data_IF_239231931785
#
_entry.id   IF_239231931785
#
_cell.length_a   1.000
_cell.length_b   1.000
_cell.length_c   1.000
_cell.angle_alpha   90.00
_cell.angle_beta   90.00
_cell.angle_gamma   90.00
#
_symmetry.space_group_name_H-M   'P 1'
#
loop_
_entity.id
_entity.type
_entity.pdbx_description
1 polymer ?
#
# COMPACT_ATOMS: atom_id res chain seq x y z
N UNK A 1 45.13 8.11 -12.08
CA UNK A 1 43.44 7.60 -12.79
C UNK A 1 43.82 6.36 -11.58
N UNK A 2 42.49 6.77 -10.67
CA UNK A 2 41.95 5.97 -9.59
C UNK A 2 40.79 6.17 -9.02
N UNK A 3 40.01 4.74 -9.88
CA UNK A 3 38.61 4.07 -10.34
C UNK A 3 37.99 4.39 -9.16
N UNK A 4 37.55 4.79 -7.91
CA UNK A 4 36.84 5.05 -6.94
C UNK A 4 35.55 4.46 -6.89
N UNK A 5 35.13 4.33 -8.04
CA UNK A 5 33.72 3.71 -8.51
C UNK A 5 33.00 2.28 -8.82
N UNK A 6 34.47 1.51 -8.87
CA UNK A 6 34.03 0.35 -8.93
C UNK A 6 33.72 -0.20 -7.67
N UNK A 7 34.27 -0.09 -6.61
CA UNK A 7 34.00 -0.39 -5.51
C UNK A 7 32.65 -0.40 -4.36
N UNK A 8 31.67 0.35 -4.90
CA UNK A 8 30.65 0.94 -4.45
C UNK A 8 29.62 -0.48 -4.60
N UNK A 9 29.87 -1.37 -5.99
CA UNK A 9 29.25 -2.30 -6.32
C UNK A 9 29.70 -3.56 -4.82
N UNK A 10 30.60 -3.66 -4.28
CA UNK A 10 30.56 -4.43 -2.80
C UNK A 10 29.27 -4.49 -2.49
N UNK A 11 28.21 -5.32 -2.95
CA UNK A 11 27.14 -5.76 -2.20
C UNK A 11 27.69 -6.21 -0.87
N UNK A 12 28.36 -6.03 0.27
CA UNK A 12 28.06 -6.08 1.49
C UNK A 12 26.48 -5.82 1.86
N UNK A 13 25.34 -6.01 1.98
CA UNK A 13 23.98 -5.92 2.43
C UNK A 13 24.31 -5.74 3.62
N UNK A 14 24.01 -4.02 3.84
CA UNK A 14 23.53 -3.56 5.15
C UNK A 14 22.40 -4.19 5.85
N UNK A 15 22.41 -5.34 6.13
CA UNK A 15 21.32 -6.00 7.21
C UNK A 15 20.41 -4.68 8.01
N UNK A 16 19.33 -4.56 7.94
CA UNK A 16 18.56 -3.73 8.37
C UNK A 16 17.23 -3.71 8.04
N UNK A 17 16.49 -2.96 8.85
CA UNK A 17 14.82 -2.68 8.65
C UNK A 17 15.07 -1.29 8.67
N UNK A 18 13.85 -1.04 7.38
CA UNK A 18 13.39 0.23 7.50
C UNK A 18 12.21 0.23 7.69
N UNK A 19 11.70 1.46 8.93
CA UNK A 19 10.14 1.25 9.35
C UNK A 19 9.91 2.42 8.74
N UNK A 20 8.68 2.61 7.92
CA UNK A 20 7.92 3.40 7.39
C UNK A 20 6.18 3.99 7.94
N UNK A 21 6.19 5.07 7.95
CA UNK A 21 5.28 5.82 8.72
C UNK A 21 4.10 6.15 7.52
N UNK A 22 2.91 5.95 7.78
CA UNK A 22 2.36 6.85 6.94
C UNK A 22 0.81 7.47 7.60
N UNK A 23 0.48 8.42 7.26
CA UNK A 23 -0.68 9.38 7.79
C UNK A 23 -1.92 9.76 6.26
N UNK A 24 -2.82 9.26 6.80
CA UNK A 24 -3.79 10.65 6.09
C UNK A 24 -3.80 12.09 6.61
N UNK A 25 -3.56 13.15 6.03
CA UNK A 25 -3.63 14.85 6.80
C UNK A 25 -4.66 15.31 6.02
N UNK A 26 -5.68 15.88 6.44
CA UNK A 26 -6.08 16.90 5.69
C UNK A 26 -5.68 18.59 5.22
N UNK A 27 -5.34 19.09 4.54
CA UNK A 27 -5.52 20.24 3.85
C UNK A 27 -6.46 21.27 5.16
N UNK A 28 -7.75 20.95 5.31
CA UNK A 28 -8.40 22.25 6.61
C UNK A 28 -8.89 21.14 7.54
N UNK A 29 -8.96 21.25 8.63
CA UNK A 29 -9.67 20.33 10.05
C UNK A 29 -11.41 20.37 9.53
N UNK A 30 -11.91 21.84 8.66
CA UNK A 30 -13.34 22.25 7.89
C UNK A 30 -13.44 21.00 7.38
N UNK A 31 -13.01 20.15 6.56
CA UNK A 31 -12.93 19.23 5.56
C UNK A 31 -11.98 17.86 6.26
N UNK A 32 -12.96 17.14 6.54
CA UNK A 32 -12.30 15.80 7.08
C UNK A 32 -12.12 15.23 6.25
N UNK A 33 -11.77 14.18 6.41
CA UNK A 33 -11.39 12.83 5.37
C UNK A 33 -12.11 11.47 5.68
N UNK A 34 -12.84 11.30 4.65
CA UNK A 34 -13.14 9.43 4.66
C UNK A 34 -12.97 8.66 3.57
N UNK A 35 -13.00 7.68 3.69
CA UNK A 35 -12.41 6.53 2.89
C UNK A 35 -13.36 5.90 1.92
N UNK A 36 -13.26 6.00 0.77
CA UNK A 36 -14.53 6.03 -0.07
C UNK A 36 -13.91 4.98 -1.69
N UNK A 37 -15.34 3.92 -1.68
CA UNK A 37 -15.31 3.63 -3.30
C UNK A 37 -15.51 4.32 -4.67
N UNK A 38 -15.10 4.55 -4.83
CA UNK A 38 -15.80 4.92 -5.92
C UNK A 38 -16.37 3.80 -7.68
N UNK A 39 -17.43 4.20 -7.47
CA UNK A 39 -18.65 3.70 -8.57
C UNK A 39 -18.76 4.73 -9.41
N UNK A 40 -19.61 3.99 -10.79
CA UNK A 40 -19.97 3.74 -11.96
C UNK A 40 -21.09 5.46 -11.93
N UNK A 41 -22.00 5.40 -10.13
CA UNK A 41 -22.63 6.75 -10.23
C UNK A 41 -22.30 7.28 -9.44
N UNK A 42 -20.92 7.73 -8.78
CA UNK A 42 -19.86 8.29 -7.80
C UNK A 42 -19.22 8.05 -7.07
N UNK A 43 -19.39 8.36 -5.94
CA UNK A 43 -18.55 8.41 -4.21
C UNK A 43 -19.35 7.88 -3.33
N UNK A 44 -19.07 6.19 -2.71
CA UNK A 44 -19.69 5.32 -1.52
C UNK A 44 -18.35 5.67 -0.99
N UNK A 45 -19.40 6.17 0.52
CA UNK A 45 -18.66 6.15 1.97
C UNK A 45 -18.08 4.43 2.43
N UNK A 46 -17.21 4.12 2.11
CA UNK A 46 -16.59 2.88 3.48
C UNK A 46 -16.52 2.99 4.54
N UNK A 47 -16.04 4.68 5.19
CA UNK A 47 -15.69 4.96 6.35
C UNK A 47 -17.23 4.75 7.24
N UNK A 48 -16.96 3.79 8.60
CA UNK A 48 -18.00 3.10 9.66
C UNK A 48 -18.02 4.62 10.79
N UNK A 49 -17.19 4.86 11.13
CA UNK A 49 -17.10 6.33 11.82
C UNK A 49 -16.72 7.45 10.97
N UNK A 50 -17.72 8.26 12.06
CA UNK A 50 -17.32 9.98 11.34
C UNK A 50 -15.87 10.39 10.81
N UNK A 51 -16.01 11.24 10.24
CA UNK A 51 -14.86 11.83 9.13
C UNK A 51 -13.81 12.87 9.92
N UNK A 52 -12.52 12.12 9.88
CA UNK A 52 -11.37 12.64 10.82
C UNK A 52 -10.64 13.91 10.13
N UNK A 53 -9.67 14.68 11.16
CA UNK A 53 -9.17 15.83 10.00
C UNK A 53 -7.68 14.68 9.78
N UNK A 54 -7.75 13.88 10.32
CA UNK A 54 -6.22 13.02 10.44
C UNK A 54 -6.43 11.79 10.93
N UNK A 55 -5.57 11.00 10.36
CA UNK A 55 -5.35 9.36 10.34
C UNK A 55 -4.35 9.42 11.69
N UNK A 56 -4.81 7.96 12.60
CA UNK A 56 -3.26 7.57 13.86
C UNK A 56 -2.15 7.16 12.47
N UNK A 57 -0.83 7.41 12.81
CA UNK A 57 0.03 6.99 12.06
C UNK A 57 0.53 5.61 11.74
N UNK A 58 0.37 5.11 10.36
CA UNK A 58 0.58 3.93 10.46
C UNK A 58 1.92 3.31 10.52
N UNK A 59 2.18 2.31 10.51
CA UNK A 59 3.64 1.76 10.83
C UNK A 59 3.89 0.48 9.91
N UNK A 60 5.25 0.14 8.97
CA UNK A 60 5.14 -0.89 8.81
C UNK A 60 6.92 -1.15 8.69
N UNK A 61 7.24 -2.35 8.92
CA UNK A 61 8.92 -2.72 8.76
C UNK A 61 9.36 -3.15 8.07
N UNK A 62 10.37 -2.89 7.54
CA UNK A 62 10.69 -3.85 6.12
C UNK A 62 12.29 -4.18 6.35
N UNK A 63 12.86 -5.12 5.37
CA UNK A 63 14.27 -5.38 5.39
C UNK A 63 14.49 -4.06 4.54
N UNK A 64 15.92 -3.33 4.27
CA UNK A 64 16.30 -2.53 3.66
C UNK A 64 16.51 -3.26 2.06
N UNK A 65 16.64 -4.30 1.97
CA UNK A 65 17.52 -5.38 0.77
C UNK A 65 15.85 -5.83 0.16
N UNK A 66 14.79 -5.15 0.77
CA UNK A 66 13.52 -5.51 0.07
C UNK A 66 13.37 -3.84 -0.60
N UNK A 67 13.84 -3.24 -0.18
CA UNK A 67 14.15 -1.50 -1.09
C UNK A 67 14.29 -1.65 -1.98
N UNK A 68 15.51 -2.15 -2.25
CA UNK A 68 16.12 -2.07 -4.07
C UNK A 68 15.96 -2.48 -4.51
N UNK A 69 14.75 -2.75 -4.76
CA UNK A 69 13.67 -3.45 -5.62
C UNK A 69 12.33 -3.29 -5.36
N UNK A 70 11.27 -2.25 -6.07
CA UNK A 70 9.82 -2.57 -5.91
C UNK A 70 9.47 -3.93 -6.37
N UNK A 71 8.89 -4.80 -5.74
CA UNK A 71 8.52 -5.95 -5.68
C UNK A 71 7.94 -6.65 -4.52
N UNK A 72 7.44 -7.73 -3.80
CA UNK A 72 6.43 -8.21 -2.72
C UNK A 72 6.46 -7.96 -1.61
N UNK A 73 7.76 -7.84 -1.14
CA UNK A 73 7.94 -6.68 0.16
C UNK A 73 7.18 -5.16 0.20
N UNK A 74 7.38 -4.28 -0.78
CA UNK A 74 7.26 -3.37 -0.72
C UNK A 74 5.41 -2.80 -0.82
N UNK A 75 4.89 -4.02 -1.67
CA UNK A 75 3.45 -4.40 -1.70
C UNK A 75 2.84 -4.66 -0.31
N UNK A 76 3.38 -5.63 -0.04
CA UNK A 76 3.20 -6.01 1.85
C UNK A 76 3.37 -5.22 2.54
N UNK A 77 4.10 -4.34 2.64
CA UNK A 77 4.26 -2.95 3.40
C UNK A 77 3.14 -1.84 3.17
N UNK A 78 2.71 -1.77 1.85
CA UNK A 78 1.62 -1.05 1.86
C UNK A 78 0.70 -1.14 1.97
N UNK A 79 0.47 -2.57 2.07
CA UNK A 79 -1.08 -3.61 2.17
C UNK A 79 -1.36 -3.03 3.90
N UNK A 80 0.02 -3.32 4.79
CA UNK A 80 -0.16 -3.40 6.04
C UNK A 80 -0.81 -1.74 6.62
N UNK A 81 0.21 -1.11 5.91
CA UNK A 81 -0.07 0.83 6.22
C UNK A 81 -1.19 1.01 5.78
N UNK A 82 -1.67 0.55 4.54
CA UNK A 82 -3.33 1.10 4.31
C UNK A 82 -4.47 -0.02 5.08
N UNK A 83 -4.32 -0.60 5.20
CA UNK A 83 -5.00 -1.61 6.39
C UNK A 83 -5.36 -0.98 7.85
N UNK A 84 -3.71 -0.55 8.40
CA UNK A 84 -4.00 0.07 9.70
C UNK A 84 -4.58 1.34 9.28
N UNK A 85 -4.11 2.48 8.07
CA UNK A 85 -5.05 3.65 8.27
C UNK A 85 -6.56 3.32 8.11
N UNK A 86 -6.60 2.38 7.72
CA UNK A 86 -8.24 1.54 7.11
C UNK A 86 -9.05 1.68 8.57
N UNK A 87 -8.25 0.73 9.44
CA UNK A 87 -9.02 0.90 11.06
C UNK A 87 -9.19 1.58 11.60
N UNK A 88 -8.24 2.96 11.55
CA UNK A 88 -8.69 4.15 11.83
C UNK A 88 -10.00 4.65 11.30
N UNK A 89 -10.31 4.45 10.27
CA UNK A 89 -11.93 4.65 9.73
C UNK A 89 -12.86 3.80 10.09
N UNK A 90 -12.84 2.72 10.72
CA UNK A 90 -13.14 1.46 10.87
C UNK A 90 -14.07 0.71 9.77
N UNK A 91 -12.61 0.51 8.74
CA UNK A 91 -12.89 -0.25 7.42
C UNK A 91 -11.44 -1.40 7.94
N UNK A 92 -12.17 -2.44 7.90
CA UNK A 92 -11.19 -3.03 8.85
C UNK A 92 -10.46 -4.17 7.15
N UNK A 93 -10.28 -3.86 6.47
CA UNK A 93 -9.82 -4.55 4.91
C UNK A 93 -10.11 -3.56 3.79
N UNK A 94 -9.35 -3.07 3.49
CA UNK A 94 -8.98 -2.25 1.98
C UNK A 94 -8.95 -2.98 0.81
N UNK A 95 -10.05 -3.50 -0.48
CA UNK A 95 -10.32 -4.01 -1.37
C UNK A 95 -9.04 -4.26 -2.14
N UNK A 96 -8.47 -3.87 -2.18
CA UNK A 96 -7.28 -3.63 -3.35
C UNK A 96 -6.05 -4.55 -2.81
N UNK A 97 -6.05 -4.95 -2.16
CA UNK A 97 -4.17 -6.22 -1.12
C UNK A 97 -4.98 -6.87 -0.22
N UNK A 98 -4.56 -8.16 0.13
CA UNK A 98 -4.81 -9.11 1.07
C UNK A 98 -3.59 -8.40 2.09
N UNK A 99 -4.32 -8.69 3.25
CA UNK A 99 -3.55 -8.99 4.66
C UNK A 99 -1.83 -9.16 4.63
N UNK A 100 -2.11 -10.47 3.54
CA UNK A 100 -0.72 -11.02 3.11
C UNK A 100 -0.05 -10.14 1.77
N UNK A 101 -0.13 -8.99 1.53
CA UNK A 101 0.25 -8.15 0.33
C UNK A 101 -0.29 -8.52 -1.14
N UNK A 102 -0.92 -9.78 -1.06
CA UNK A 102 -1.65 -10.49 -2.50
C UNK A 102 -2.61 -9.18 -2.57
N UNK A 103 -2.41 -9.14 -4.38
CA UNK A 103 -3.52 -7.92 -5.15
C UNK A 103 -4.80 -8.91 -5.51
N UNK A 104 -5.67 -8.37 -5.00
CA UNK A 104 -6.97 -8.77 -5.26
C UNK A 104 -7.53 -8.12 -6.41
N UNK A 105 -7.44 -8.88 -7.40
CA UNK A 105 -7.90 -8.17 -8.91
C UNK A 105 -9.76 -7.38 -9.20
N UNK A 106 -10.40 -8.12 -8.29
CA UNK A 106 -11.52 -7.67 -8.42
C UNK A 106 -11.86 -6.58 -7.80
N UNK A 107 -11.03 -6.06 -6.90
CA UNK A 107 -11.13 -4.41 -6.25
C UNK A 107 -10.22 -3.25 -7.15
N UNK A 108 -10.03 -4.17 -8.41
CA UNK A 108 -9.07 -2.82 -9.36
C UNK A 108 -10.21 -1.95 -10.45
N UNK A 109 -10.50 -1.09 -10.90
CA UNK A 109 -10.89 -0.71 -12.03
C UNK A 109 -10.48 -1.47 -13.09
N UNK A 110 -11.29 -2.49 -13.75
CA UNK A 110 -10.80 -3.08 -15.14
C UNK A 110 -9.52 -2.23 -15.89
N UNK A 111 -9.72 -0.98 -16.57
CA UNK A 111 -9.12 0.46 -17.13
C UNK A 111 -8.12 0.27 -16.27
N UNK A 112 -7.44 0.11 -14.91
CA UNK A 112 -6.38 0.45 -14.14
C UNK A 112 -5.40 -0.79 -14.54
N UNK A 113 -6.11 -2.09 -13.91
CA UNK A 113 -5.75 -3.38 -13.82
C UNK A 113 -5.33 -3.68 -15.64
N UNK A 114 -5.65 -3.56 -16.78
CA UNK A 114 -4.89 -3.63 -18.10
C UNK A 114 -3.60 -2.90 -18.06
N UNK A 115 -3.10 -2.00 -17.39
CA UNK A 115 -2.49 -0.55 -16.64
C UNK A 115 -1.21 -1.64 -16.24
N UNK A 116 -1.80 -2.08 -15.01
CA UNK A 116 -0.91 -2.40 -14.08
C UNK A 116 -0.71 -4.21 -13.67
N UNK A 117 -1.74 -4.56 -14.01
CA UNK A 117 -1.65 -5.96 -13.88
C UNK A 117 -0.74 -6.49 -14.29
N UNK A 118 -0.05 -6.69 -16.06
CA UNK A 118 0.98 -7.32 -16.02
C UNK A 118 2.71 -6.71 -15.13
N UNK A 119 2.31 -6.15 -14.74
CA UNK A 119 4.00 -5.47 -13.96
C UNK A 119 3.28 -5.99 -12.39
N UNK A 120 2.44 -5.98 -11.56
CA UNK A 120 2.40 -6.82 -10.39
C UNK A 120 3.01 -8.67 -11.01
N UNK A 121 2.62 -9.20 -12.27
CA UNK A 121 2.94 -10.39 -12.44
C UNK A 121 4.67 -10.58 -12.36
N UNK A 122 4.88 -9.32 -13.53
CA UNK A 122 6.02 -9.39 -14.26
C UNK A 122 6.92 -9.19 -12.35
N UNK A 123 6.94 -9.15 -11.58
CA UNK A 123 7.46 -8.35 -9.99
C UNK A 123 7.25 -9.81 -9.06
N UNK A 124 6.84 -10.82 -9.70
CA UNK A 124 6.60 -12.04 -8.46
C UNK A 124 5.41 -11.54 -7.28
N UNK A 125 4.36 -10.53 -7.53
CA UNK A 125 3.49 -10.27 -6.26
C UNK A 125 2.65 -11.00 -6.80
N UNK A 126 2.02 -11.91 -5.59
CA UNK A 126 0.71 -12.64 -6.09
C UNK A 126 -0.51 -12.06 -6.55
N UNK A 127 -1.43 -12.59 -7.11
CA UNK A 127 -2.56 -12.19 -7.58
C UNK A 127 -3.41 -12.71 -6.83
N UNK A 128 -4.97 -12.64 -6.23
CA UNK A 128 -5.97 -13.26 -5.78
C UNK A 128 -7.21 -12.95 -6.52
N UNK A 129 -7.89 -13.88 -6.25
CA UNK A 129 -10.03 -13.67 -7.10
C UNK A 129 -10.63 -13.54 -5.58
N UNK A 130 -9.81 -13.35 -4.35
CA UNK A 130 -10.28 -13.45 -3.07
C UNK A 130 -11.33 -12.49 -3.15
N UNK A 131 -12.21 -12.73 -1.98
CA UNK A 131 -13.45 -11.51 -1.86
C UNK A 131 -13.64 -11.39 -0.57
N UNK A 132 -13.12 -9.76 0.02
CA UNK A 132 -13.73 -9.73 1.32
C UNK A 132 -14.76 -9.79 1.81
N UNK A 133 -15.24 -10.96 3.20
CA UNK A 133 -16.19 -11.09 3.45
C UNK A 133 -17.20 -10.16 4.21
N UNK A 134 -18.46 -10.65 3.82
CA UNK A 134 -19.54 -9.21 4.09
C UNK A 134 -19.79 -9.17 5.67
#
# INVERSE_FOLDING_TARGET
MATLAEHATTRSYAGGNATFHARLVTASPERPIAICRRTDWGTESLSRMPAVASSVPAEAVLDLGALDRLGPGTVQASSMLLNEIGNTYAVEQLGQFSDTGAVRRRYWPASMWQQIGGWFAANGIPVSEDRISD
#
